data_IF_836243640082
#
_entry.id   IF_836243640082
#
_cell.length_a   1.000
_cell.length_b   1.000
_cell.length_c   1.000
_cell.angle_alpha   90.00
_cell.angle_beta   90.00
_cell.angle_gamma   90.00
#
_symmetry.space_group_name_H-M   'P 1'
#
loop_
_entity.id
_entity.type
_entity.pdbx_description
1 polymer ?
#
# COMPACT_ATOMS: atom_id res chain seq x y z
N UNK A 1 44.23 -20.21 -27.26
CA UNK A 1 43.76 -18.69 -28.17
C UNK A 1 42.93 -17.98 -26.83
N UNK A 2 42.97 -16.81 -26.82
CA UNK A 2 42.30 -16.06 -25.78
C UNK A 2 40.93 -15.40 -25.95
N UNK A 3 40.71 -15.00 -24.82
CA UNK A 3 39.92 -14.13 -24.23
C UNK A 3 38.00 -14.12 -25.02
N UNK A 4 37.63 -13.89 -24.20
CA UNK A 4 35.98 -13.17 -23.56
C UNK A 4 34.90 -12.68 -24.78
N UNK A 5 33.89 -12.80 -24.35
CA UNK A 5 32.78 -12.02 -23.70
C UNK A 5 31.55 -12.90 -23.72
N UNK A 6 30.47 -12.18 -22.60
CA UNK A 6 30.07 -11.21 -22.21
C UNK A 6 29.15 -11.62 -20.88
N UNK A 7 29.24 -10.51 -20.17
CA UNK A 7 28.68 -10.40 -18.89
C UNK A 7 27.17 -9.99 -19.51
N UNK A 8 26.22 -10.91 -18.41
CA UNK A 8 24.80 -10.19 -18.21
C UNK A 8 24.06 -10.73 -17.40
N UNK A 9 24.13 -9.97 -15.91
CA UNK A 9 23.58 -9.61 -14.88
C UNK A 9 22.47 -8.95 -15.22
N UNK A 10 21.16 -9.72 -15.71
CA UNK A 10 20.12 -8.75 -16.55
C UNK A 10 19.44 -8.53 -15.18
N UNK A 11 18.24 -7.32 -15.62
CA UNK A 11 17.66 -6.32 -14.56
C UNK A 11 16.15 -6.46 -14.78
N UNK A 12 15.33 -6.76 -14.49
CA UNK A 12 13.94 -6.98 -14.25
C UNK A 12 13.51 -5.97 -13.87
N UNK A 13 11.64 -5.47 -14.26
CA UNK A 13 10.93 -4.70 -13.80
C UNK A 13 9.87 -5.28 -12.97
N UNK A 14 10.27 -4.85 -11.48
CA UNK A 14 9.02 -5.43 -10.50
C UNK A 14 7.94 -4.45 -10.44
N UNK A 15 6.57 -5.16 -10.41
CA UNK A 15 5.40 -4.12 -9.78
C UNK A 15 5.26 -4.39 -8.61
N UNK A 16 5.91 -3.42 -7.46
CA UNK A 16 5.72 -3.27 -6.07
C UNK A 16 4.60 -2.29 -5.30
N UNK A 17 3.71 -2.95 -5.08
CA UNK A 17 2.43 -1.81 -3.98
C UNK A 17 3.57 -1.50 -2.76
N UNK A 18 3.28 -0.37 -2.47
CA UNK A 18 3.43 0.07 -0.70
C UNK A 18 2.34 0.63 -0.40
N UNK A 19 1.53 -0.33 0.71
CA UNK A 19 0.68 0.38 1.36
C UNK A 19 0.92 2.08 2.46
N UNK A 20 -0.05 2.80 2.26
CA UNK A 20 -0.36 4.13 2.69
C UNK A 20 0.12 3.53 3.91
N UNK A 21 -0.36 3.19 5.06
CA UNK A 21 -0.62 2.91 6.15
C UNK A 21 1.01 2.59 6.50
N UNK A 22 1.81 1.40 6.08
CA UNK A 22 3.24 1.09 6.00
C UNK A 22 3.93 2.09 5.70
N UNK A 23 3.61 3.05 4.47
CA UNK A 23 4.35 4.50 4.57
C UNK A 23 4.29 5.42 5.85
N UNK A 24 3.20 5.41 5.94
CA UNK A 24 2.97 6.25 7.37
C UNK A 24 3.65 6.29 8.24
N UNK A 25 3.77 5.17 8.46
CA UNK A 25 4.06 4.42 10.11
C UNK A 25 5.46 4.26 10.31
N UNK A 26 6.09 3.45 9.31
CA UNK A 26 7.68 2.84 9.18
C UNK A 26 8.27 3.68 7.84
N UNK A 27 7.44 3.71 6.46
CA UNK A 27 8.15 3.99 5.36
C UNK A 27 9.08 5.49 5.54
N UNK A 28 9.36 5.71 5.11
CA UNK A 28 10.58 7.27 4.42
C UNK A 28 10.14 6.97 2.95
N UNK A 29 9.74 8.81 2.57
CA UNK A 29 9.41 9.04 1.16
C UNK A 29 10.67 8.59 -0.15
N UNK A 30 10.60 8.17 -0.85
CA UNK A 30 11.51 7.62 -2.24
C UNK A 30 10.93 8.33 -3.45
N UNK A 31 12.00 8.98 -4.35
CA UNK A 31 12.25 9.11 -5.43
C UNK A 31 12.10 8.32 -6.75
N UNK A 32 11.49 8.89 -8.12
CA UNK A 32 11.75 8.06 -9.39
C UNK A 32 13.57 8.05 -9.23
N UNK A 33 13.95 7.43 -9.75
CA UNK A 33 16.00 7.32 -9.64
C UNK A 33 16.62 7.21 -8.62
N UNK A 34 15.94 6.88 -7.11
CA UNK A 34 16.31 6.60 -6.19
C UNK A 34 16.66 4.75 -6.14
N UNK A 35 17.82 4.74 -5.16
CA UNK A 35 17.75 3.05 -4.97
C UNK A 35 17.27 2.72 -3.80
N UNK A 36 16.31 1.69 -3.81
CA UNK A 36 15.82 1.31 -2.28
C UNK A 36 15.43 -0.14 -1.91
N UNK A 37 15.72 -0.39 -0.57
CA UNK A 37 15.80 -1.63 0.05
C UNK A 37 14.53 -1.86 0.51
N UNK A 38 14.00 -2.63 -0.39
CA UNK A 38 12.96 -3.29 1.02
C UNK A 38 12.86 -4.52 1.32
N UNK A 39 11.39 -4.61 2.11
CA UNK A 39 11.38 -6.83 2.29
C UNK A 39 10.21 -6.56 1.19
N UNK A 40 9.98 -7.52 0.50
CA UNK A 40 8.96 -7.38 -0.54
C UNK A 40 8.45 -9.01 0.03
N UNK A 41 7.33 -9.39 0.09
CA UNK A 41 6.31 -10.24 0.26
C UNK A 41 5.55 -10.76 -1.12
N UNK A 42 6.12 -11.75 -2.03
CA UNK A 42 5.33 -11.91 -3.16
C UNK A 42 3.65 -12.12 -2.88
N UNK A 43 2.85 -11.91 -3.89
CA UNK A 43 1.04 -11.50 -3.99
C UNK A 43 1.03 -13.01 -4.54
N UNK A 44 0.91 -13.90 -3.43
CA UNK A 44 -0.15 -15.30 -4.29
C UNK A 44 -1.03 -15.16 -5.45
N UNK A 45 -1.16 -16.46 -6.40
CA UNK A 45 -2.02 -16.12 -7.50
C UNK A 45 -3.08 -16.47 -7.26
N UNK A 46 -3.80 -17.09 -5.41
CA UNK A 46 -4.66 -17.23 -5.38
C UNK A 46 -5.72 -16.05 -4.98
N UNK A 47 -5.39 -15.35 -4.34
CA UNK A 47 -5.58 -13.74 -3.58
C UNK A 47 -6.33 -12.77 -4.98
N UNK A 48 -6.64 -13.10 -5.73
CA UNK A 48 -6.57 -12.74 -7.33
C UNK A 48 -8.11 -11.83 -6.80
N UNK A 49 -8.99 -12.55 -6.08
CA UNK A 49 -10.04 -11.78 -6.25
C UNK A 49 -10.23 -10.52 -5.43
N UNK A 50 -10.71 -9.50 -6.08
CA UNK A 50 -11.24 -8.49 -6.39
C UNK A 50 -9.37 -6.72 -6.46
N UNK A 51 -8.75 -7.96 -6.70
CA UNK A 51 -7.58 -7.00 -7.32
C UNK A 51 -6.85 -6.06 -6.27
N UNK A 52 -6.17 -6.47 -4.94
CA UNK A 52 -5.87 -5.80 -3.61
C UNK A 52 -5.00 -5.43 -3.55
N UNK A 53 -3.97 -5.92 -4.75
CA UNK A 53 -2.60 -6.07 -4.54
C UNK A 53 -2.21 -4.71 -6.26
N UNK A 54 -3.48 -4.33 -6.68
CA UNK A 54 -2.93 -3.23 -7.90
C UNK A 54 -2.23 -3.65 -8.98
N UNK A 55 -2.02 -4.93 -9.21
CA UNK A 55 -1.28 -5.70 -9.89
C UNK A 55 -0.02 -5.78 -10.12
N UNK A 56 0.18 -5.54 -8.78
CA UNK A 56 1.12 -5.54 -8.29
C UNK A 56 2.09 -7.45 -7.84
N UNK A 57 3.39 -7.41 -8.64
CA UNK A 57 3.55 -8.82 -8.01
C UNK A 57 4.47 -8.91 -6.40
N UNK A 58 4.62 -7.82 -5.96
CA UNK A 58 5.15 -7.95 -4.43
C UNK A 58 3.91 -6.83 -3.64
N UNK A 59 4.27 -7.17 -2.51
CA UNK A 59 4.46 -5.52 -1.69
C UNK A 59 5.12 -5.77 -0.77
N UNK A 60 5.38 -4.40 0.10
CA UNK A 60 6.31 -3.90 1.07
C UNK A 60 5.68 -4.50 2.20
N UNK A 61 6.60 -4.84 2.96
CA UNK A 61 6.21 -5.42 4.46
C UNK A 61 7.64 -5.17 5.63
N UNK A 62 6.95 -4.33 6.53
CA UNK A 62 7.46 -3.15 7.76
C UNK A 62 7.14 -3.69 8.80
N UNK A 63 6.32 -4.95 9.14
CA UNK A 63 6.13 -5.17 10.33
C UNK A 63 6.35 -6.30 10.87
N UNK A 64 6.44 -7.61 9.90
CA UNK A 64 6.92 -8.79 10.11
C UNK A 64 7.95 -9.90 8.94
N UNK A 65 7.84 -9.33 7.69
CA UNK A 65 7.98 -9.73 6.49
C UNK A 65 9.93 -10.71 6.25
N UNK A 66 10.03 -11.15 5.87
CA UNK A 66 11.04 -11.63 5.17
C UNK A 66 12.77 -10.38 5.70
N UNK A 67 13.06 -11.16 6.09
CA UNK A 67 14.98 -10.55 6.80
C UNK A 67 15.66 -10.10 5.53
N UNK A 68 15.65 -10.76 4.44
CA UNK A 68 16.57 -10.08 3.28
C UNK A 68 15.36 -8.75 2.70
N UNK A 69 16.46 -7.83 2.52
CA UNK A 69 15.84 -6.84 1.47
C UNK A 69 16.48 -7.29 0.25
N UNK A 70 15.41 -6.94 -0.96
CA UNK A 70 15.06 -6.82 -2.16
C UNK A 70 15.85 -5.21 -1.83
N UNK A 71 16.95 -5.00 -3.23
CA UNK A 71 17.36 -3.73 -3.60
C UNK A 71 17.04 -3.95 -5.37
N UNK A 72 16.68 -2.48 -5.78
CA UNK A 72 16.25 -1.79 -6.75
C UNK A 72 16.13 -0.57 -7.08
N UNK A 73 16.50 0.37 -8.16
CA UNK A 73 15.90 1.61 -8.35
C UNK A 73 14.27 1.53 -8.80
N UNK A 74 14.12 2.65 -8.56
CA UNK A 74 12.74 3.25 -8.21
C UNK A 74 13.14 3.54 -10.13
N UNK A 75 11.32 3.12 -10.79
CA UNK A 75 11.63 3.22 -11.88
C UNK A 75 10.25 4.20 -12.10
N UNK A 76 9.39 3.89 -11.45
CA UNK A 76 8.19 5.01 -12.06
C UNK A 76 7.37 4.93 -10.15
N UNK A 77 6.25 5.74 -10.19
CA UNK A 77 5.73 5.57 -8.80
C UNK A 77 4.64 6.39 -9.38
N UNK A 78 3.63 5.18 -8.89
CA UNK A 78 1.46 5.81 -9.14
C UNK A 78 1.29 5.94 -7.83
N UNK A 79 0.92 6.78 -7.59
CA UNK A 79 -0.59 7.32 -6.46
C UNK A 79 -1.56 6.35 -6.65
N UNK A 80 -1.88 5.61 -5.87
CA UNK A 80 -3.25 4.35 -6.12
C UNK A 80 -4.28 5.49 -5.29
N UNK A 81 -5.23 5.61 -6.26
CA UNK A 81 -6.46 6.56 -5.65
C UNK A 81 -7.48 5.17 -5.90
N UNK A 82 -8.69 5.17 -4.60
CA UNK A 82 -9.46 4.31 -4.65
C UNK A 82 -10.97 5.06 -4.01
N UNK A 83 -11.77 5.18 -4.82
CA UNK A 83 -13.28 5.69 -4.19
C UNK A 83 -14.08 5.01 -3.31
N UNK A 84 -14.35 5.23 -2.52
CA UNK A 84 -15.19 4.88 -1.21
C UNK A 84 -16.70 5.57 -1.26
N UNK A 85 -17.60 4.20 -0.98
CA UNK A 85 -18.48 4.88 -0.29
C UNK A 85 -19.02 5.21 1.22
N UNK A 86 -19.26 6.23 1.39
CA UNK A 86 -19.03 6.63 3.00
C UNK A 86 -20.39 6.58 3.42
N UNK A 87 -20.98 5.38 4.51
CA UNK A 87 -21.53 5.63 5.57
C UNK A 87 -21.54 6.10 6.82
N UNK A 88 -22.53 6.62 7.31
CA UNK A 88 -22.40 7.09 8.78
C UNK A 88 -23.15 6.38 9.76
N UNK A 89 -22.72 6.18 10.88
CA UNK A 89 -23.70 4.87 12.11
C UNK A 89 -24.03 6.58 12.24
N UNK A 90 -25.60 6.83 12.67
CA UNK A 90 -26.14 7.71 13.33
C UNK A 90 -25.94 7.57 14.98
N UNK A 91 -25.67 5.73 15.50
CA UNK A 91 -25.51 5.45 17.01
C UNK A 91 -24.16 6.23 17.07
N UNK A 92 -23.09 6.32 16.50
CA UNK A 92 -21.85 6.65 17.13
C UNK A 92 -21.74 8.06 17.60
N UNK A 93 -23.18 8.80 17.46
CA UNK A 93 -23.14 10.32 18.12
C UNK A 93 -23.81 10.00 19.36
N UNK A 94 -24.60 8.95 19.71
CA UNK A 94 -25.08 8.59 21.03
C UNK A 94 -24.52 9.16 22.26
N UNK A 95 -24.77 10.20 22.82
CA UNK A 95 -24.23 11.01 23.99
C UNK A 95 -24.28 9.66 25.16
N UNK A 96 -25.05 8.99 24.93
CA UNK A 96 -25.43 8.28 26.05
C UNK A 96 -24.73 6.85 27.00
N UNK A 97 -23.17 6.77 26.56
CA UNK A 97 -22.47 5.74 26.65
C UNK A 97 -21.72 6.78 27.48
N UNK A 98 -20.98 8.31 27.64
CA UNK A 98 -20.36 8.95 28.58
C UNK A 98 -20.77 9.08 30.21
N UNK A 99 -22.84 9.33 30.16
CA UNK A 99 -23.16 9.73 31.31
C UNK A 99 -22.61 8.92 32.54
N UNK A 100 -22.39 7.52 32.56
CA UNK A 100 -21.85 6.60 33.56
C UNK A 100 -20.24 6.26 33.54
N UNK A 101 -19.72 7.47 33.00
CA UNK A 101 -18.16 7.44 32.95
C UNK A 101 -17.70 7.67 34.31
N UNK A 102 -16.44 7.62 35.18
CA UNK A 102 -15.78 8.28 36.03
C UNK A 102 -15.17 9.12 35.53
N UNK A 103 -14.64 10.51 36.17
CA UNK A 103 -14.32 11.57 35.71
C UNK A 103 -12.19 10.99 35.60
N UNK A 104 -11.83 11.14 34.26
CA UNK A 104 -10.77 10.45 34.16
C UNK A 104 -10.42 9.11 33.03
N UNK A 105 -11.63 8.58 33.01
CA UNK A 105 -11.64 7.84 31.83
C UNK A 105 -11.25 7.79 30.51
N UNK A 106 -10.46 7.55 29.81
CA UNK A 106 -10.31 7.55 28.52
C UNK A 106 -11.34 6.61 27.42
N UNK A 107 -11.79 7.29 26.76
CA UNK A 107 -12.49 6.24 25.53
C UNK A 107 -12.47 6.41 24.28
N UNK A 108 -12.06 5.47 23.74
CA UNK A 108 -11.75 5.58 22.61
C UNK A 108 -12.74 5.20 21.49
N UNK A 109 -13.46 6.02 20.75
CA UNK A 109 -14.46 5.66 19.86
C UNK A 109 -14.29 5.49 18.42
N UNK A 110 -14.32 4.83 17.56
CA UNK A 110 -14.80 4.65 16.35
C UNK A 110 -16.05 5.74 15.83
N UNK A 111 -15.06 6.32 14.42
CA UNK A 111 -15.53 7.65 13.99
C UNK A 111 -17.23 7.32 13.38
N UNK A 112 -17.57 6.27 13.72
CA UNK A 112 -19.56 5.71 12.90
C UNK A 112 -19.22 5.79 11.68
N UNK A 113 -17.71 5.89 10.53
CA UNK A 113 -17.68 6.09 9.27
C UNK A 113 -17.44 4.75 8.85
N UNK A 114 -18.38 3.85 8.04
CA UNK A 114 -17.92 2.74 7.47
C UNK A 114 -17.67 3.00 5.95
N UNK A 115 -16.21 2.68 5.52
CA UNK A 115 -16.32 2.99 4.07
C UNK A 115 -16.38 1.66 3.39
N UNK A 116 -17.44 1.37 2.11
CA UNK A 116 -17.18 0.36 1.34
C UNK A 116 -15.94 0.84 -0.12
N UNK A 117 -15.79 0.23 -1.08
CA UNK A 117 -14.91 0.64 -1.75
C UNK A 117 -15.72 -0.09 -3.11
N UNK A 118 -15.76 1.71 -3.62
CA UNK A 118 -16.81 1.11 -5.53
C UNK A 118 -15.69 0.51 -6.49
N UNK A 119 -16.23 -0.49 -6.32
CA UNK A 119 -15.57 -1.27 -7.58
C UNK A 119 -15.36 -0.84 -9.07
N UNK A 120 -14.06 -0.76 -9.00
CA UNK A 120 -13.98 -0.36 -10.07
C UNK A 120 -13.35 1.21 -10.22
N UNK A 121 -13.89 1.54 -9.28
CA UNK A 121 -13.18 3.08 -8.88
C UNK A 121 -11.92 3.36 -8.63
N UNK A 122 -11.18 3.03 -9.53
CA UNK A 122 -9.78 3.27 -9.25
C UNK A 122 -8.61 4.05 -10.10
N UNK A 123 -8.18 4.89 -9.52
CA UNK A 123 -7.01 5.76 -10.60
C UNK A 123 -5.78 5.73 -10.04
N UNK A 124 -5.05 5.35 -11.05
CA UNK A 124 -3.27 5.80 -10.74
C UNK A 124 -2.74 7.28 -11.50
N UNK A 125 -2.34 7.97 -10.14
CA UNK A 125 -1.66 9.54 -10.10
C UNK A 125 -0.39 9.05 -10.20
N UNK A 126 0.39 8.96 -11.54
CA UNK A 126 1.99 9.66 -12.05
C UNK A 126 2.48 10.42 -11.16
N UNK A 127 3.42 10.06 -10.21
CA UNK A 127 4.39 11.25 -9.25
C UNK A 127 5.98 10.77 -9.24
N UNK A 128 6.57 11.87 -9.28
CA UNK A 128 8.05 11.75 -9.33
C UNK A 128 8.47 11.32 -7.67
N UNK A 129 7.76 11.83 -7.02
CA UNK A 129 7.99 11.31 -5.31
C UNK A 129 6.94 10.69 -4.60
N UNK A 130 7.03 9.76 -3.78
CA UNK A 130 6.52 9.30 -2.84
C UNK A 130 5.84 10.09 -1.94
N UNK A 131 4.65 10.30 -1.81
CA UNK A 131 4.39 11.43 -0.03
C UNK A 131 4.27 10.21 1.02
N UNK A 132 4.67 11.09 2.10
CA UNK A 132 5.18 10.36 3.60
C UNK A 132 3.70 10.56 3.89
N UNK A 133 2.42 11.18 3.51
CA UNK A 133 1.39 11.33 4.01
C UNK A 133 0.23 11.20 3.38
N UNK A 134 -0.55 10.31 2.88
CA UNK A 134 -1.32 9.97 1.89
C UNK A 134 -2.84 11.01 2.54
N UNK A 135 -3.20 11.23 3.17
CA UNK A 135 -3.89 12.24 4.01
C UNK A 135 -4.35 13.29 2.76
N UNK A 136 -3.44 13.86 2.59
CA UNK A 136 -3.94 15.06 1.97
C UNK A 136 -4.26 14.92 0.34
N UNK A 137 -4.53 13.81 0.57
CA UNK A 137 -4.69 13.12 -1.07
C UNK A 137 -6.63 12.60 -0.67
N UNK A 138 -7.27 12.93 0.41
CA UNK A 138 -8.79 12.59 0.70
C UNK A 138 -8.96 13.66 -0.02
N UNK A 139 -10.10 13.25 -0.72
CA UNK A 139 -10.82 14.74 -1.30
C UNK A 139 -11.93 14.08 -1.04
N UNK A 140 -12.99 14.76 -0.05
CA UNK A 140 -14.44 14.68 0.38
C UNK A 140 -15.19 15.71 -0.71
N UNK A 141 -16.42 15.14 -1.28
CA UNK A 141 -17.56 15.94 -1.54
C UNK A 141 -17.88 16.14 -0.27
N UNK A 142 -17.99 17.58 0.13
CA UNK A 142 -18.52 18.05 1.43
C UNK A 142 -19.55 17.30 1.85
N UNK A 143 -20.04 17.28 3.14
CA UNK A 143 -20.86 15.62 3.77
C UNK A 143 -22.13 16.25 3.40
N UNK A 144 -22.57 15.97 2.16
CA UNK A 144 -23.97 16.24 2.27
C UNK A 144 -24.98 15.83 3.19
N UNK A 145 -25.93 16.31 3.50
CA UNK A 145 -26.88 16.01 4.48
C UNK A 145 -27.73 14.38 4.14
N UNK A 146 -27.01 13.73 2.79
CA UNK A 146 -27.78 12.38 2.89
C UNK A 146 -26.52 11.65 2.52
N UNK A 147 -26.29 10.07 3.09
CA UNK A 147 -25.72 9.73 2.97
C UNK A 147 -26.09 8.47 2.14
N UNK A 148 -25.04 7.47 1.63
CA UNK A 148 -24.26 7.51 1.39
C UNK A 148 -23.06 8.65 0.56
N UNK A 149 -22.01 9.07 0.57
CA UNK A 149 -21.46 10.52 -0.07
C UNK A 149 -19.99 9.34 -0.83
N UNK A 150 -19.64 10.20 -1.62
CA UNK A 150 -17.77 9.65 -2.07
C UNK A 150 -17.10 10.40 -2.11
N UNK A 151 -16.09 9.38 -1.24
CA UNK A 151 -14.62 9.88 -1.11
C UNK A 151 -13.61 9.36 -1.40
N UNK A 152 -12.77 10.09 -2.42
CA UNK A 152 -11.35 9.54 -2.95
C UNK A 152 -10.54 9.54 -1.92
N UNK A 153 -9.92 8.54 -1.65
CA UNK A 153 -8.58 8.45 -0.90
C UNK A 153 -7.51 7.59 -1.73
N UNK A 154 -5.93 8.41 -1.41
CA UNK A 154 -5.06 7.72 -1.74
C UNK A 154 -4.19 6.69 -0.84
N UNK A 155 -4.41 5.18 -1.12
CA UNK A 155 -4.71 4.14 -0.48
C UNK A 155 -2.99 3.30 -0.44
N UNK A 156 -2.02 4.03 -1.30
CA UNK A 156 -1.03 3.97 -1.04
C UNK A 156 -0.26 4.13 -2.89
N UNK A 157 0.87 3.52 -3.04
CA UNK A 157 1.98 3.68 -3.90
C UNK A 157 2.08 2.65 -4.77
N UNK A 158 1.97 2.02 -5.97
CA UNK A 158 2.42 1.67 -6.95
C UNK A 158 3.64 1.74 -7.36
N UNK A 159 4.56 0.93 -7.33
CA UNK A 159 6.17 1.03 -7.66
C UNK A 159 6.79 0.22 -8.80
N UNK A 160 7.16 0.69 -9.91
CA UNK A 160 7.76 0.23 -10.92
C UNK A 160 9.57 -0.54 -10.27
N UNK A 161 9.98 -1.13 -9.67
CA UNK A 161 11.06 -1.54 -9.03
C UNK A 161 11.98 -2.21 -10.51
N UNK A 162 13.19 -1.99 -10.77
CA UNK A 162 14.14 -2.50 -11.32
C UNK A 162 15.06 -2.98 -10.40
N UNK A 163 15.08 -4.31 -10.37
CA UNK A 163 16.10 -5.68 -9.75
C UNK A 163 16.92 -6.16 -10.31
N UNK A 164 18.28 -6.82 -10.13
CA UNK A 164 19.17 -7.77 -10.57
C UNK A 164 17.65 -8.78 -11.09
N UNK A 165 18.40 -9.98 -12.14
CA UNK A 165 17.68 -11.24 -12.21
C UNK A 165 18.04 -11.95 -11.78
N UNK A 166 18.80 -11.88 -10.56
CA UNK A 166 19.10 -12.41 -9.78
C UNK A 166 19.53 -12.00 -8.43
N UNK A 167 18.38 -11.59 -7.92
CA UNK A 167 18.11 -10.98 -6.20
C UNK A 167 18.24 -11.74 -5.45
N UNK A 168 18.38 -13.30 -5.49
CA UNK A 168 18.03 -14.23 -4.32
C UNK A 168 16.43 -13.76 -4.05
N UNK A 169 15.70 -14.38 -5.03
CA UNK A 169 13.93 -14.37 -4.98
C UNK A 169 13.35 -14.42 -3.55
N UNK A 170 12.09 -13.18 -3.82
CA UNK A 170 11.28 -13.72 -2.83
C UNK A 170 10.90 -14.77 -2.13
N UNK A 171 11.48 -15.06 -1.14
CA UNK A 171 11.59 -16.49 0.15
C UNK A 171 10.59 -18.00 -1.07
N UNK A 172 11.38 -17.74 -1.74
CA UNK A 172 11.28 -19.58 -2.05
C UNK A 172 11.28 -20.58 -0.85
N UNK A 173 10.31 -20.91 -0.19
CA UNK A 173 9.90 -21.56 0.71
C UNK A 173 10.64 -23.15 0.05
N UNK A 174 11.90 -23.27 0.75
CA UNK A 174 12.69 -24.78 0.67
C UNK A 174 11.66 -25.90 0.66
N UNK A 175 11.29 -26.66 -0.07
CA UNK A 175 10.63 -27.94 -0.34
C UNK A 175 11.24 -28.65 0.62
N UNK A 176 10.35 -28.63 1.41
CA UNK A 176 11.03 -30.02 2.44
C UNK A 176 10.84 -31.35 1.86
N UNK A 177 11.79 -31.85 1.11
CA UNK A 177 11.80 -33.44 0.59
C UNK A 177 11.72 -34.44 1.99
N UNK A 178 10.68 -35.25 1.55
CA UNK A 178 11.04 -36.68 2.77
C UNK A 178 9.93 -36.24 3.78
#
# INVERSE_FOLDING_TARGET
>A
MAVRFLEGGGMALMRVFYEDWQMECCGKPFSVGQEVGWRLVAVDGKETGNGHWQGAEAWVENHGGPKHKTVGQVRAIDVVHQEYAAHHDPRADEPAVLADLKPGTVVIRGTGRALEPVPGARTLEPVDSCPKWFGDFEEEEQPPRKVPYRVRRAVGALVTLEVPDDPGGPGRRAARTR
#
